data_IF_388390888228
#
_entry.id   IF_388390888228
#
_cell.length_a   1.000
_cell.length_b   1.000
_cell.length_c   1.000
_cell.angle_alpha   90.00
_cell.angle_beta   90.00
_cell.angle_gamma   90.00
#
_symmetry.space_group_name_H-M   'P 1'
#
loop_
_entity.id
_entity.type
_entity.pdbx_description
1 polymer ?
#
# COMPACT_ATOMS: atom_id res chain seq x y z
N UNK A 1 20.80 31.43 -2.48
CA UNK A 1 20.75 32.24 -4.14
C UNK A 1 19.89 31.26 -4.90
N UNK A 2 18.67 30.84 -5.30
CA UNK A 2 17.37 30.11 -5.33
C UNK A 2 17.91 30.09 -7.29
N UNK A 3 18.37 29.20 -8.06
CA UNK A 3 18.33 29.22 -9.47
C UNK A 3 16.91 28.66 -9.33
N UNK A 4 16.18 30.15 -10.53
CA UNK A 4 15.35 29.94 -11.04
C UNK A 4 15.08 28.71 -12.26
N UNK A 5 14.48 27.74 -11.37
CA UNK A 5 13.83 26.94 -12.49
C UNK A 5 13.12 27.25 -13.80
N UNK A 6 14.06 26.63 -15.13
CA UNK A 6 12.96 27.43 -15.97
C UNK A 6 12.21 26.07 -16.75
N UNK A 7 11.16 26.54 -17.01
CA UNK A 7 10.15 25.05 -17.70
C UNK A 7 10.29 25.67 -19.13
N UNK A 8 10.61 24.45 -19.58
CA UNK A 8 10.31 25.08 -21.39
C UNK A 8 9.42 24.02 -21.91
N UNK A 9 8.27 24.79 -22.22
CA UNK A 9 7.33 24.04 -23.02
C UNK A 9 7.39 23.45 -24.52
N UNK A 10 7.73 22.50 -24.82
CA UNK A 10 7.61 22.50 -26.30
C UNK A 10 6.58 21.21 -27.10
N UNK A 11 5.40 21.95 -27.89
CA UNK A 11 4.82 21.22 -28.35
C UNK A 11 4.64 20.34 -28.85
N UNK A 12 3.80 18.77 -28.84
CA UNK A 12 4.30 17.48 -28.78
C UNK A 12 4.52 17.59 -30.45
N UNK A 13 5.95 16.98 -30.48
CA UNK A 13 6.34 16.98 -31.81
C UNK A 13 5.30 15.98 -32.86
N UNK A 14 4.36 15.16 -32.20
CA UNK A 14 3.71 14.12 -32.84
C UNK A 14 1.85 14.41 -31.95
N UNK A 15 1.55 14.90 -32.72
CA UNK A 15 -0.15 15.48 -32.62
C UNK A 15 -1.15 14.13 -31.96
N UNK A 16 -0.43 12.98 -31.95
CA UNK A 16 -1.11 11.61 -32.65
C UNK A 16 -0.75 10.50 -31.02
N UNK A 17 0.00 11.06 -30.70
CA UNK A 17 0.72 10.89 -29.16
C UNK A 17 0.36 11.69 -28.06
N UNK A 18 -0.58 10.96 -27.38
CA UNK A 18 -0.55 11.93 -25.84
C UNK A 18 0.54 11.66 -25.18
N UNK A 19 1.09 12.10 -23.89
CA UNK A 19 1.58 12.15 -22.81
C UNK A 19 2.64 13.31 -22.23
N UNK A 20 3.23 13.07 -21.01
CA UNK A 20 3.82 13.89 -21.00
C UNK A 20 5.48 13.62 -20.61
N UNK A 21 6.23 14.49 -21.17
CA UNK A 21 7.50 13.79 -20.72
C UNK A 21 8.19 15.15 -19.53
N UNK A 22 8.75 14.51 -18.68
CA UNK A 22 9.75 15.56 -17.70
C UNK A 22 11.36 15.67 -17.67
N UNK A 23 12.01 16.46 -18.10
CA UNK A 23 12.97 16.00 -18.25
C UNK A 23 13.94 16.67 -16.92
N UNK A 24 14.36 16.21 -15.70
CA UNK A 24 15.40 16.84 -15.01
C UNK A 24 16.87 16.98 -15.00
N UNK A 25 17.36 18.30 -15.60
CA UNK A 25 19.22 18.39 -15.67
C UNK A 25 19.99 19.07 -14.40
N UNK A 26 21.05 18.98 -14.51
CA UNK A 26 21.64 19.34 -13.16
C UNK A 26 21.79 19.12 -12.10
N UNK A 27 21.31 17.42 -12.12
CA UNK A 27 21.22 17.00 -10.52
C UNK A 27 22.58 17.20 -9.92
N UNK A 28 21.96 17.93 -8.43
CA UNK A 28 23.50 17.94 -7.82
C UNK A 28 24.33 17.26 -7.20
N UNK A 29 23.91 15.90 -7.31
CA UNK A 29 24.26 14.63 -6.86
C UNK A 29 23.96 13.22 -7.88
N UNK A 30 25.17 12.41 -8.22
CA UNK A 30 24.87 11.50 -9.59
C UNK A 30 24.09 10.43 -8.68
N UNK A 31 23.12 9.57 -9.31
CA UNK A 31 22.37 9.00 -8.62
C UNK A 31 23.44 7.22 -8.75
N UNK A 32 23.17 6.72 -7.75
CA UNK A 32 23.65 5.41 -7.42
C UNK A 32 23.07 4.56 -7.55
N UNK A 33 23.61 3.03 -8.23
CA UNK A 33 22.60 1.60 -8.31
C UNK A 33 21.69 2.19 -7.13
N UNK A 34 22.26 1.90 -5.58
CA UNK A 34 21.39 1.89 -4.55
C UNK A 34 20.13 2.81 -4.35
N UNK A 35 20.40 4.50 -4.89
CA UNK A 35 19.36 5.19 -5.36
C UNK A 35 18.08 4.62 -6.41
N UNK A 36 18.65 4.40 -7.51
CA UNK A 36 17.68 3.58 -8.27
C UNK A 36 16.73 2.60 -8.06
N UNK A 37 17.65 1.44 -7.26
CA UNK A 37 16.57 0.11 -6.23
C UNK A 37 15.24 0.94 -5.40
N UNK A 38 16.19 2.12 -4.97
CA UNK A 38 15.11 2.69 -3.65
C UNK A 38 13.92 3.22 -4.81
N UNK A 39 14.42 4.05 -5.09
CA UNK A 39 13.32 4.59 -6.48
C UNK A 39 11.99 3.30 -7.00
N UNK A 40 12.48 2.57 -7.45
CA UNK A 40 12.09 1.07 -7.60
C UNK A 40 10.92 0.76 -6.92
N UNK A 41 11.57 0.88 -5.65
CA UNK A 41 10.69 0.16 -4.49
C UNK A 41 9.34 1.10 -4.39
N UNK A 42 9.54 2.76 -3.94
CA UNK A 42 9.25 3.14 -3.94
C UNK A 42 7.68 3.35 -5.18
N UNK A 43 7.90 3.41 -6.23
CA UNK A 43 7.21 3.57 -7.53
C UNK A 43 6.56 2.24 -7.63
N UNK A 44 6.86 0.93 -7.05
CA UNK A 44 5.91 -0.30 -7.23
C UNK A 44 5.19 -0.35 -6.16
N UNK A 45 5.11 0.81 -5.25
CA UNK A 45 4.09 0.65 -4.57
C UNK A 45 2.68 1.74 -4.97
N UNK A 46 3.02 2.70 -6.21
CA UNK A 46 1.93 3.53 -6.01
C UNK A 46 0.66 3.24 -6.62
N UNK A 47 0.75 1.75 -7.58
CA UNK A 47 -0.12 1.32 -8.07
C UNK A 47 -0.55 -0.16 -7.00
N UNK A 48 -1.74 0.10 -6.55
CA UNK A 48 -2.70 -0.78 -5.95
C UNK A 48 -2.45 -2.49 -6.32
N UNK A 49 -2.17 -3.30 -5.89
CA UNK A 49 -2.08 -4.60 -6.47
C UNK A 49 -3.85 -5.51 -6.27
N UNK A 50 -5.03 -4.71 -6.30
CA UNK A 50 -6.08 -5.22 -6.46
C UNK A 50 -6.55 -4.37 -7.79
N UNK A 51 -5.58 -3.41 -8.30
CA UNK A 51 -6.09 -2.58 -9.37
C UNK A 51 -6.41 -3.52 -10.86
N UNK A 52 -7.39 -3.68 -11.25
CA UNK A 52 -7.83 -3.88 -12.63
C UNK A 52 -8.08 -2.90 -13.64
N UNK A 53 -6.98 -2.15 -13.63
CA UNK A 53 -6.78 -0.90 -14.19
C UNK A 53 -7.44 -1.51 -15.64
N UNK A 54 -8.52 -0.19 -16.42
CA UNK A 54 -9.12 -0.72 -17.85
C UNK A 54 -8.03 -0.17 -18.78
N UNK A 55 -6.85 0.44 -18.36
CA UNK A 55 -5.72 0.41 -19.23
C UNK A 55 -4.53 -0.17 -18.11
N UNK A 56 -3.35 -0.63 -18.34
CA UNK A 56 -2.61 -1.24 -17.71
C UNK A 56 -1.48 0.04 -17.55
N UNK A 57 -1.44 0.13 -16.46
CA UNK A 57 -0.35 1.28 -16.17
C UNK A 57 0.76 0.29 -15.88
N UNK A 58 1.77 0.58 -16.53
CA UNK A 58 3.27 -0.07 -16.36
C UNK A 58 4.23 1.23 -15.35
N UNK A 59 4.70 1.07 -15.20
CA UNK A 59 5.73 1.44 -14.22
C UNK A 59 7.28 0.92 -14.89
N UNK A 60 8.24 1.30 -15.56
CA UNK A 60 9.47 1.06 -16.04
C UNK A 60 10.22 1.81 -15.70
N UNK A 61 11.26 1.06 -14.98
CA UNK A 61 12.94 2.18 -14.50
C UNK A 61 13.81 1.54 -15.38
N UNK A 62 14.62 2.56 -16.31
CA UNK A 62 15.36 2.38 -17.13
C UNK A 62 17.19 3.34 -16.76
N UNK A 63 17.61 2.51 -16.62
CA UNK A 63 18.92 2.74 -15.72
C UNK A 63 20.03 1.77 -16.28
N UNK A 64 20.90 2.48 -17.91
CA UNK A 64 21.58 1.26 -18.52
C UNK A 64 23.19 1.78 -18.00
N UNK A 65 23.29 2.33 -17.15
CA UNK A 65 24.70 2.72 -16.26
C UNK A 65 24.52 1.77 -15.12
N UNK A 66 24.04 1.03 -14.89
CA UNK A 66 23.41 0.00 -13.88
C UNK A 66 23.07 -1.15 -13.98
N UNK A 67 22.76 -1.39 -15.52
CA UNK A 67 22.30 -2.61 -16.37
C UNK A 67 20.99 -2.73 -15.50
N UNK A 68 20.18 -2.09 -15.13
CA UNK A 68 18.85 -1.80 -14.91
C UNK A 68 17.96 -1.25 -16.42
N UNK A 69 16.70 -2.28 -16.26
CA UNK A 69 15.95 -2.20 -17.43
C UNK A 69 14.60 -3.32 -17.11
N UNK A 70 13.75 -2.68 -15.98
CA UNK A 70 12.52 -3.31 -15.59
C UNK A 70 11.62 -2.84 -15.17
N UNK A 71 10.05 -3.56 -15.31
CA UNK A 71 8.79 -3.09 -15.35
C UNK A 71 8.78 -3.26 -13.17
N UNK A 72 8.13 -2.12 -12.51
CA UNK A 72 8.16 -2.13 -11.46
C UNK A 72 7.32 -1.32 -10.61
N UNK A 73 5.98 -2.83 -10.76
CA UNK A 73 4.72 -3.27 -10.22
C UNK A 73 4.56 -4.35 -9.29
N UNK A 74 4.12 -3.83 -8.03
CA UNK A 74 4.13 -5.31 -6.75
C UNK A 74 2.27 -5.54 -7.36
N UNK A 75 2.32 -7.15 -7.05
CA UNK A 75 1.41 -7.80 -7.11
C UNK A 75 0.92 -8.54 -6.11
N UNK A 76 -0.32 -9.20 -6.00
CA UNK A 76 -0.84 -10.41 -4.83
C UNK A 76 -0.01 -11.15 -4.50
N UNK A 77 0.72 -11.64 -5.81
CA UNK A 77 1.56 -13.10 -5.95
C UNK A 77 2.90 -12.91 -4.95
N UNK A 78 3.28 -11.81 -5.13
CA UNK A 78 4.61 -11.87 -4.49
C UNK A 78 4.65 -12.19 -2.84
N UNK A 79 3.14 -11.56 -2.43
CA UNK A 79 2.79 -12.07 -1.23
C UNK A 79 2.43 -13.40 -0.37
N UNK A 80 2.65 -14.66 -1.55
CA UNK A 80 1.88 -15.87 -2.00
C UNK A 80 2.82 -16.63 -0.09
N UNK A 81 4.30 -16.07 0.07
CA UNK A 81 5.16 -16.34 1.29
C UNK A 81 4.08 -16.65 2.49
N UNK A 82 3.31 -15.67 3.14
CA UNK A 82 2.36 -15.34 4.16
C UNK A 82 1.77 -16.41 4.29
N UNK A 83 2.05 -16.59 6.06
CA UNK A 83 1.82 -17.78 6.75
C UNK A 83 0.21 -17.96 6.54
N UNK A 84 -1.10 -16.53 6.90
CA UNK A 84 -2.19 -16.86 7.39
C UNK A 84 -2.40 -15.24 6.53
N UNK A 85 -3.68 -14.98 5.54
CA UNK A 85 -3.69 -14.16 4.63
C UNK A 85 -6.07 -13.66 5.59
N UNK A 86 -6.11 -12.43 5.44
CA UNK A 86 -7.51 -12.48 5.87
C UNK A 86 -7.74 -11.34 4.51
N UNK A 87 -8.71 -11.87 3.63
CA UNK A 87 -9.43 -10.64 2.83
C UNK A 87 -10.80 -10.40 2.88
N UNK A 88 -11.01 -9.13 2.84
CA UNK A 88 -12.35 -8.65 3.33
C UNK A 88 -12.44 -7.78 1.78
N UNK A 89 -13.94 -8.34 0.91
CA UNK A 89 -14.20 -7.94 0.01
C UNK A 89 -15.64 -7.35 -0.01
N UNK A 90 -15.54 -5.89 -0.06
CA UNK A 90 -16.80 -5.50 -0.43
C UNK A 90 -18.12 -5.41 -1.66
N UNK A 91 -19.35 -6.32 -1.56
CA UNK A 91 -20.17 -5.95 -2.58
C UNK A 91 -21.34 -5.25 -2.61
N UNK A 92 -21.08 -3.69 -3.40
CA UNK A 92 -21.91 -2.56 -3.46
C UNK A 92 -23.01 -2.72 -4.12
N UNK A 93 -23.40 -4.03 -4.97
CA UNK A 93 -24.86 -4.71 -5.56
C UNK A 93 -25.50 -5.48 -4.28
N UNK A 94 -24.81 -6.26 -3.39
CA UNK A 94 -25.59 -6.95 -2.57
C UNK A 94 -25.23 -6.16 -1.13
N UNK A 95 -24.68 -5.12 -0.83
CA UNK A 95 -24.51 -4.17 0.33
C UNK A 95 -23.67 -5.02 1.40
N UNK A 96 -23.03 -6.20 0.90
CA UNK A 96 -22.57 -6.41 2.02
C UNK A 96 -21.10 -6.96 1.87
N UNK A 97 -20.14 -7.53 2.80
CA UNK A 97 -19.01 -7.65 3.42
C UNK A 97 -18.62 -8.90 3.48
N UNK A 98 -17.75 -9.77 2.82
CA UNK A 98 -17.22 -10.67 3.08
C UNK A 98 -15.68 -11.17 3.61
N UNK A 99 -15.85 -11.73 4.90
CA UNK A 99 -14.05 -11.91 4.66
C UNK A 99 -14.04 -13.42 4.97
N UNK A 100 -12.64 -13.53 4.37
CA UNK A 100 -11.87 -14.56 4.34
C UNK A 100 -10.78 -14.80 4.80
N UNK A 101 -10.83 -16.15 6.16
CA UNK A 101 -9.23 -15.98 5.98
C UNK A 101 -8.64 -17.36 5.62
N UNK A 102 -7.47 -17.24 5.32
CA UNK A 102 -6.85 -18.64 4.38
C UNK A 102 -5.58 -18.84 5.18
N UNK A 103 -5.27 -19.75 5.62
CA UNK A 103 -4.35 -20.33 6.07
C UNK A 103 -3.75 -21.46 5.74
N UNK A 104 -2.45 -21.35 5.34
CA UNK A 104 -1.21 -22.14 4.43
C UNK A 104 -0.93 -23.00 5.10
N UNK A 105 -0.93 -23.52 5.94
CA UNK A 105 -1.02 -24.63 7.27
C UNK A 105 -1.99 -25.59 6.98
N UNK A 106 -2.93 -25.10 7.24
CA UNK A 106 -4.07 -25.99 7.68
C UNK A 106 -4.83 -25.92 6.46
N UNK A 107 -4.62 -25.38 5.50
CA UNK A 107 -5.59 -25.45 3.99
C UNK A 107 -6.79 -25.23 4.19
N UNK A 108 -7.30 -23.91 5.62
CA UNK A 108 -8.93 -23.78 5.44
C UNK A 108 -9.05 -22.46 5.49
N UNK A 109 -10.44 -22.61 4.93
CA UNK A 109 -11.44 -21.18 4.41
C UNK A 109 -12.66 -20.83 5.60
N UNK A 110 -12.18 -20.07 6.52
CA UNK A 110 -13.21 -19.17 7.07
C UNK A 110 -13.63 -18.18 6.80
N UNK A 111 -15.22 -18.12 6.78
CA UNK A 111 -16.11 -17.48 5.83
C UNK A 111 -16.62 -16.44 6.91
N UNK A 112 -16.82 -15.28 7.08
CA UNK A 112 -17.59 -14.27 7.83
C UNK A 112 -18.18 -13.31 7.10
N UNK A 113 -19.76 -12.84 7.45
CA UNK A 113 -20.11 -11.76 6.84
C UNK A 113 -20.27 -10.90 7.82
N UNK A 114 -19.75 -9.70 7.13
CA UNK A 114 -19.76 -8.19 8.26
C UNK A 114 -21.24 -7.09 7.73
N UNK A 115 -21.84 -6.66 8.38
CA UNK A 115 -22.74 -5.97 8.17
C UNK A 115 -22.17 -4.30 7.70
N UNK A 116 -22.62 -3.96 6.64
CA UNK A 116 -22.36 -2.79 5.77
C UNK A 116 -21.84 -1.54 7.14
N UNK A 117 -20.60 -0.85 6.90
CA UNK A 117 -19.75 0.56 7.85
C UNK A 117 -20.69 1.63 7.14
N UNK A 118 -20.49 2.65 8.24
CA UNK A 118 -20.85 4.22 7.26
C UNK A 118 -19.79 4.28 6.44
N UNK A 119 -18.82 4.00 6.54
CA UNK A 119 -17.63 4.44 5.49
C UNK A 119 -17.98 3.98 3.93
N UNK A 120 -19.02 2.72 4.01
CA UNK A 120 -19.09 2.41 2.48
C UNK A 120 -17.75 1.25 2.19
N UNK A 121 -18.22 0.75 1.08
CA UNK A 121 -17.30 -0.09 0.47
C UNK A 121 -15.95 -0.04 0.57
N UNK A 122 -15.30 -1.28 0.94
CA UNK A 122 -13.68 -1.35 1.02
C UNK A 122 -13.32 -3.00 0.70
N UNK A 123 -12.87 -2.48 -0.11
CA UNK A 123 -11.74 -4.38 -0.13
C UNK A 123 -10.21 -4.07 0.19
N UNK A 124 -10.16 -5.21 1.44
CA UNK A 124 -8.80 -5.24 2.10
C UNK A 124 -8.13 -6.68 2.01
N UNK A 125 -6.65 -6.36 2.56
CA UNK A 125 -6.02 -7.79 2.18
C UNK A 125 -4.96 -7.26 3.12
N UNK A 126 -4.79 -8.41 4.71
CA UNK A 126 -3.68 -8.44 5.41
C UNK A 126 -3.19 -9.92 5.05
N UNK A 127 -2.13 -9.86 4.99
CA UNK A 127 -0.64 -10.66 4.74
C UNK A 127 0.21 -11.06 6.18
N UNK A 128 -0.29 -12.08 6.80
CA UNK A 128 1.06 -11.99 8.43
C UNK A 128 1.45 -13.57 7.63
N UNK A 129 2.76 -12.93 8.68
CA UNK A 129 4.29 -13.87 7.82
C UNK A 129 5.06 -13.96 9.38
N UNK A 130 4.65 -15.25 9.85
CA UNK A 130 5.39 -16.40 11.15
C UNK A 130 7.00 -15.81 11.21
N UNK A 131 7.68 -15.94 11.44
CA UNK A 131 8.89 -15.78 11.82
C UNK A 131 9.57 -16.34 11.00
N UNK A 132 9.37 -17.61 9.95
CA UNK A 132 9.86 -18.55 8.96
C UNK A 132 9.24 -17.52 7.87
N UNK A 133 8.33 -17.31 7.06
CA UNK A 133 7.95 -16.63 6.40
C UNK A 133 8.45 -15.10 6.07
N UNK A 134 8.95 -14.32 7.43
CA UNK A 134 9.21 -13.46 7.59
C UNK A 134 10.85 -13.65 6.99
N UNK A 135 11.82 -14.64 7.20
CA UNK A 135 13.02 -14.69 6.70
C UNK A 135 13.04 -15.16 5.53
N UNK A 136 12.07 -16.01 5.15
CA UNK A 136 11.96 -15.70 3.53
C UNK A 136 11.71 -15.07 2.82
N UNK A 137 10.72 -14.00 3.06
CA UNK A 137 10.52 -13.08 1.91
C UNK A 137 11.11 -12.09 2.61
N UNK A 138 12.41 -11.89 2.94
CA UNK A 138 13.48 -10.69 3.17
C UNK A 138 14.08 -11.48 2.54
N UNK A 139 14.66 -12.87 2.13
CA UNK A 139 15.67 -13.22 1.37
C UNK A 139 14.98 -13.06 -0.18
N UNK A 140 14.00 -12.98 -0.51
CA UNK A 140 13.14 -13.03 -1.61
C UNK A 140 13.11 -11.11 -2.07
N UNK A 141 12.76 -10.35 -1.14
CA UNK A 141 12.34 -8.79 -1.53
C UNK A 141 13.79 -8.31 -0.25
N UNK A 142 15.21 -8.20 -0.42
CA UNK A 142 15.88 -7.87 0.33
C UNK A 142 16.22 -6.04 0.92
N UNK A 143 15.40 -5.57 -0.68
CA UNK A 143 15.38 -3.91 -0.22
C UNK A 143 13.61 -3.44 0.15
N UNK A 144 12.59 -4.72 0.17
CA UNK A 144 11.50 -4.15 0.35
C UNK A 144 10.85 -4.79 2.06
N UNK A 145 10.80 -3.92 2.88
CA UNK A 145 10.52 -4.69 3.95
C UNK A 145 8.66 -4.76 4.16
N UNK A 146 8.58 -5.07 4.98
CA UNK A 146 7.60 -5.98 5.85
C UNK A 146 7.12 -4.24 6.79
N UNK A 147 6.17 -3.65 6.23
CA UNK A 147 5.62 -2.37 6.36
C UNK A 147 4.16 -1.86 7.03
N UNK A 148 3.27 -3.19 7.11
CA UNK A 148 2.14 -3.07 7.58
C UNK A 148 0.85 -2.45 6.39
N UNK A 149 0.14 -1.30 6.40
CA UNK A 149 -1.10 -0.83 5.78
C UNK A 149 -0.49 0.30 4.89
N UNK A 150 -1.11 -0.45 3.53
CA UNK A 150 -0.47 0.88 2.26
C UNK A 150 -2.66 1.16 2.22
N UNK A 151 -2.69 2.07 1.96
CA UNK A 151 -4.06 2.34 1.23
C UNK A 151 -4.34 3.29 0.03
N UNK A 152 -5.05 2.87 -0.56
CA UNK A 152 -5.12 3.02 -2.29
C UNK A 152 -6.68 3.92 -2.55
N UNK A 153 -6.69 4.62 -3.17
CA UNK A 153 -7.96 5.27 -3.80
C UNK A 153 -7.56 5.01 -5.38
N UNK A 154 -9.06 4.41 -5.51
CA UNK A 154 -9.12 4.77 -7.04
C UNK A 154 -8.09 4.02 -7.53
N UNK A 155 -7.55 2.67 -7.29
CA UNK A 155 -6.00 2.55 -7.57
C UNK A 155 -5.24 3.08 -7.90
N UNK A 156 -4.63 4.03 -7.04
CA UNK A 156 -3.27 4.79 -6.72
C UNK A 156 -3.52 5.38 -5.42
N UNK A 157 -2.07 4.86 -4.57
CA UNK A 157 -1.81 5.19 -3.33
C UNK A 157 -2.44 6.91 -2.84
N UNK A 158 -2.47 6.60 -1.94
CA UNK A 158 -3.64 7.92 -0.56
C UNK A 158 -2.35 8.01 0.18
N UNK A 159 -2.17 6.80 0.45
CA UNK A 159 -1.53 7.39 1.96
C UNK A 159 -1.16 6.15 2.69
N UNK A 160 0.29 6.16 2.96
CA UNK A 160 0.85 5.12 3.90
C UNK A 160 0.60 4.86 4.83
N UNK A 161 -0.34 4.25 5.16
CA UNK A 161 -1.29 4.07 6.76
C UNK A 161 -0.72 2.90 7.39
N UNK A 162 0.20 3.21 8.81
CA UNK A 162 0.74 2.53 9.55
C UNK A 162 2.06 2.09 9.15
N UNK A 163 2.35 2.78 8.14
CA UNK A 163 4.05 1.91 7.71
C UNK A 163 5.01 2.26 8.71
N UNK A 164 5.70 1.90 8.94
CA UNK A 164 6.63 1.75 9.99
C UNK A 164 7.96 2.57 9.12
N UNK A 165 8.51 3.50 8.94
CA UNK A 165 9.62 4.51 8.73
C UNK A 165 10.85 4.18 9.71
N UNK A 166 11.74 3.83 9.59
CA UNK A 166 13.38 3.97 10.33
C UNK A 166 13.49 5.34 10.52
N UNK A 167 12.95 6.66 9.97
CA UNK A 167 13.55 7.40 9.88
C UNK A 167 11.93 8.66 11.20
N UNK A 168 11.97 8.35 12.16
CA UNK A 168 11.04 8.90 13.42
C UNK A 168 10.14 9.64 13.38
N UNK A 169 9.07 9.08 12.25
CA UNK A 169 7.94 9.51 11.87
C UNK A 169 6.55 8.77 12.83
N UNK A 170 6.68 9.51 13.80
CA UNK A 170 5.67 8.56 14.78
C UNK A 170 4.52 8.90 14.23
N UNK A 171 4.07 10.12 13.53
CA UNK A 171 3.10 10.27 12.97
C UNK A 171 2.62 9.01 11.61
N UNK A 172 3.15 8.36 11.08
CA UNK A 172 2.89 7.74 10.23
C UNK A 172 2.67 6.41 10.76
N UNK A 173 2.33 5.49 12.15
CA UNK A 173 1.44 4.46 13.08
C UNK A 173 0.18 5.46 13.46
N UNK A 174 -0.59 6.00 12.28
CA UNK A 174 -1.94 6.86 11.91
C UNK A 174 -2.83 5.62 13.33
N UNK A 175 -2.94 4.38 13.41
CA UNK A 175 -3.92 3.20 13.78
C UNK A 175 -3.36 2.85 15.11
N UNK A 176 -1.90 3.50 15.60
CA UNK A 176 -1.98 2.90 16.91
C UNK A 176 -1.42 1.55 17.08
N UNK A 177 -1.10 1.13 15.61
CA UNK A 177 -0.41 -0.73 15.93
C UNK A 177 0.64 -0.84 17.00
N UNK A 178 1.94 -0.12 16.49
CA UNK A 178 2.88 -0.48 17.21
C UNK A 178 3.06 -0.17 18.56
N UNK A 179 2.36 1.29 18.55
CA UNK A 179 1.75 1.93 19.88
C UNK A 179 1.38 0.47 20.76
N UNK A 180 0.16 -0.29 20.35
CA UNK A 180 -0.13 -0.96 20.97
C UNK A 180 0.06 -2.38 21.04
N UNK A 181 1.24 -2.57 20.57
CA UNK A 181 2.37 -3.50 20.63
C UNK A 181 2.58 -3.31 22.01
N UNK A 182 3.05 -1.97 22.68
CA UNK A 182 4.01 -1.82 23.98
C UNK A 182 2.96 -2.17 25.13
N UNK A 183 1.35 -2.29 24.84
CA UNK A 183 0.52 -2.44 25.79
C UNK A 183 0.68 -3.86 26.19
N UNK A 184 1.12 -4.56 24.85
CA UNK A 184 0.36 -6.23 25.24
C UNK A 184 1.39 -7.20 24.51
N UNK A 185 2.75 -6.90 24.45
CA UNK A 185 3.91 -7.54 23.64
C UNK A 185 3.88 -8.68 23.07
N UNK A 186 3.15 -9.40 24.19
CA UNK A 186 3.10 -10.96 23.48
C UNK A 186 1.72 -11.46 22.76
N UNK A 187 0.55 -10.86 22.58
CA UNK A 187 -0.43 -10.99 22.29
C UNK A 187 -0.89 -9.94 20.83
N UNK A 188 0.29 -8.94 20.09
CA UNK A 188 -0.50 -7.90 19.11
C UNK A 188 0.90 -7.88 18.39
N UNK A 189 -0.21 -8.37 17.16
CA UNK A 189 0.59 -8.11 15.40
C UNK A 189 1.70 -6.85 15.56
N UNK A 190 2.75 -6.83 15.11
CA UNK A 190 3.93 -5.18 14.83
C UNK A 190 3.14 -5.38 13.59
N UNK A 191 3.31 -4.16 12.94
CA UNK A 191 3.84 -3.25 11.28
C UNK A 191 4.88 -4.13 10.84
N UNK A 192 5.55 -4.65 11.71
CA UNK A 192 6.73 -5.24 11.09
C UNK A 192 6.22 -7.27 10.18
N UNK A 193 5.39 -7.57 10.88
CA UNK A 193 4.57 -9.20 10.69
C UNK A 193 3.80 -8.90 9.80
N UNK A 194 3.00 -7.72 9.51
CA UNK A 194 2.37 -7.93 8.15
C UNK A 194 2.31 -7.28 6.88
N UNK A 195 1.71 -7.35 5.90
CA UNK A 195 1.61 -6.58 4.48
C UNK A 195 0.05 -6.08 4.62
N UNK A 196 -0.39 -4.51 4.32
CA UNK A 196 -1.95 -4.97 4.15
C UNK A 196 -2.09 -4.09 3.17
N UNK A 197 -3.27 -3.93 2.15
CA UNK A 197 -3.36 -3.41 1.32
C UNK A 197 -4.92 -2.95 1.45
N UNK A 198 -5.35 -2.35 1.04
CA UNK A 198 -6.44 -1.45 1.49
C UNK A 198 -6.96 -0.46 0.19
N UNK A 199 -7.72 -0.89 -0.88
CA UNK A 199 -8.53 -0.43 -1.71
C UNK A 199 -9.86 0.49 -1.43
N UNK A 200 -9.82 2.09 -1.51
CA UNK A 200 -11.49 2.48 -1.19
C UNK A 200 -11.68 3.10 -2.67
N UNK A 201 -12.73 3.30 -3.25
CA UNK A 201 -12.92 4.14 -4.25
C UNK A 201 -13.72 5.54 -3.91
N UNK A 202 -13.49 6.47 -4.41
CA UNK A 202 -13.87 8.01 -4.20
C UNK A 202 -15.30 8.03 -4.56
N UNK A 203 -16.46 7.29 -5.21
CA UNK A 203 -17.78 7.24 -5.39
C UNK A 203 -17.93 6.33 -4.49
N UNK A 204 -17.63 5.14 -3.75
CA UNK A 204 -17.95 4.54 -3.08
C UNK A 204 -17.83 4.86 -1.32
N UNK A 205 -16.70 5.84 -1.56
CA UNK A 205 -16.47 6.33 0.07
C UNK A 205 -16.22 7.76 -0.02
N UNK A 206 -17.45 8.85 -0.26
CA UNK A 206 -17.32 9.90 -0.35
C UNK A 206 -17.09 10.80 0.30
N UNK A 207 -17.27 10.53 1.85
CA UNK A 207 -16.92 11.14 2.66
C UNK A 207 -15.57 10.95 3.32
N UNK A 208 -14.83 9.51 3.13
CA UNK A 208 -12.99 9.75 3.12
C UNK A 208 -12.74 10.84 2.55
N UNK A 209 -12.18 12.00 3.14
CA UNK A 209 -11.38 13.00 2.16
C UNK A 209 -9.99 12.81 2.22
N UNK A 210 -9.41 13.00 0.94
CA UNK A 210 -7.84 13.36 1.34
C UNK A 210 -7.47 14.46 1.88
N UNK A 211 -6.56 15.00 2.61
CA UNK A 211 -5.98 15.81 3.26
C UNK A 211 -5.29 16.83 2.34
N UNK A 212 -5.28 18.14 2.27
CA UNK A 212 -4.46 19.24 1.42
C UNK A 212 -3.01 18.59 1.78
N UNK A 213 -2.51 17.92 2.61
CA UNK A 213 -0.74 17.63 2.42
C UNK A 213 -0.71 16.31 1.69
N UNK A 214 -1.82 15.63 1.35
CA UNK A 214 -1.73 14.12 0.98
C UNK A 214 -1.19 13.61 2.19
N UNK A 215 -1.21 13.57 3.34
CA UNK A 215 -0.29 12.57 4.13
C UNK A 215 -1.22 11.74 4.77
N UNK A 216 -2.47 12.05 4.95
CA UNK A 216 -3.51 11.30 5.55
C UNK A 216 -5.21 12.08 4.81
N UNK A 217 -5.98 11.29 5.62
CA UNK A 217 -7.72 11.81 5.27
C UNK A 217 -8.48 12.44 6.22
N UNK A 218 -9.46 13.57 5.44
CA UNK A 218 -9.57 14.34 6.79
C UNK A 218 -10.38 13.53 7.95
N UNK A 219 -9.98 13.94 9.47
CA UNK A 219 -10.54 13.59 10.73
C UNK A 219 -11.83 13.52 10.84
N UNK A 220 -12.27 12.73 10.51
CA UNK A 220 -13.89 13.33 10.24
C UNK A 220 -14.55 11.84 10.95
N UNK A 221 -16.02 11.39 11.28
CA UNK A 221 -16.45 10.20 12.24
C UNK A 221 -16.35 9.03 10.87
N UNK A 222 -16.67 9.07 9.63
CA UNK A 222 -16.25 8.01 8.38
C UNK A 222 -15.24 7.38 9.07
N UNK A 223 -14.28 8.44 8.34
CA UNK A 223 -12.69 7.80 8.38
C UNK A 223 -12.46 6.83 9.96
N UNK A 224 -13.15 7.78 11.19
CA UNK A 224 -12.84 7.03 12.30
C UNK A 224 -13.07 5.82 12.50
N UNK A 225 -14.30 5.64 11.86
CA UNK A 225 -14.98 3.99 12.08
C UNK A 225 -14.25 3.63 11.07
N UNK A 226 -13.87 3.61 9.93
CA UNK A 226 -13.04 2.95 9.06
C UNK A 226 -11.47 2.49 10.04
N UNK A 227 -11.01 3.54 10.45
CA UNK A 227 -9.83 2.84 11.00
C UNK A 227 -9.84 2.05 12.31
N UNK A 228 -11.28 2.15 12.77
CA UNK A 228 -11.68 1.65 14.09
C UNK A 228 -12.12 -0.39 13.51
N UNK A 229 -12.65 0.15 11.93
CA UNK A 229 -12.59 -1.17 11.07
C UNK A 229 -11.65 -2.37 11.13
N UNK A 230 -10.53 -1.59 10.70
CA UNK A 230 -9.62 -2.06 10.03
C UNK A 230 -8.70 -2.67 11.22
N UNK A 231 -8.84 -2.09 12.76
CA UNK A 231 -7.94 -2.50 13.78
C UNK A 231 -8.65 -3.92 14.15
N UNK A 232 -10.13 -3.34 14.45
CA UNK A 232 -11.16 -5.03 14.27
C UNK A 232 -10.43 -5.94 13.99
N UNK A 233 -10.78 -6.01 12.39
CA UNK A 233 -9.87 -7.15 11.36
C UNK A 233 -8.85 -7.33 11.94
N UNK A 234 -7.66 -6.26 11.95
CA UNK A 234 -6.48 -7.03 12.27
C UNK A 234 -6.58 -7.64 14.03
N UNK A 235 -7.06 -7.60 14.97
CA UNK A 235 -7.60 -8.05 15.96
C UNK A 235 -8.32 -9.75 15.87
N UNK A 236 -9.20 -9.64 14.77
CA UNK A 236 -9.93 -10.89 14.45
C UNK A 236 -8.31 -11.71 14.13
N UNK A 237 -7.52 -11.22 13.08
CA UNK A 237 -6.35 -11.93 12.32
C UNK A 237 -5.43 -12.84 14.07
N UNK A 238 -5.25 -11.83 14.43
CA UNK A 238 -4.88 -12.06 16.01
C UNK A 238 -5.41 -13.12 16.66
N UNK A 239 -6.57 -13.19 16.61
CA UNK A 239 -7.31 -14.12 17.35
C UNK A 239 -7.79 -15.64 16.69
N UNK A 240 -7.02 -15.50 15.31
CA UNK A 240 -7.02 -16.87 13.98
C UNK A 240 -5.83 -17.91 14.53
#
# INVERSE_FOLDING_TARGET
VYKRQVYTYNDAENPDVSGTKLIITSIREPWTKKEIEHLMREISKIVSPFANLSYPFKVRVIAPEFDIDQESIRTLDDFNNATISLSIDFDETKKLQQSIFYDKEKSTFNYHLIPLKPFGGIRMKIFFFDEPARRNYRKAFPNDPIDGFKVYRDGIIATPFAETNEIQDLKRDILGIDKRVYQDIFNRISTREFLGVIDITKNGNPQIIDATNRQDFVDNDEYREMKKFIITQLTALQDY
#
